data_IF_440496381941
#
_entry.id   IF_440496381941
#
_cell.length_a   1.000
_cell.length_b   1.000
_cell.length_c   1.000
_cell.angle_alpha   90.00
_cell.angle_beta   90.00
_cell.angle_gamma   90.00
#
_symmetry.space_group_name_H-M   'P 1'
#
loop_
_entity.id
_entity.type
_entity.pdbx_description
1 polymer ?
#
# COMPACT_ATOMS: atom_id res chain seq x y z
N UNK A 1 -8.79 20.04 24.89
CA UNK A 1 -8.84 19.86 23.35
C UNK A 1 -7.26 19.96 22.85
N UNK A 2 -7.26 19.34 21.78
CA UNK A 2 -6.37 19.38 21.19
C UNK A 2 -5.20 20.12 20.53
N UNK A 3 -3.94 21.06 20.40
CA UNK A 3 -4.35 22.31 19.94
C UNK A 3 -2.90 21.87 18.53
N UNK A 4 -2.34 20.76 18.59
CA UNK A 4 -1.74 20.90 17.78
C UNK A 4 -1.90 18.89 16.97
N UNK A 5 -1.93 19.23 15.66
CA UNK A 5 -2.26 17.51 15.26
C UNK A 5 -1.14 17.08 14.64
N UNK A 6 -0.70 15.57 15.14
CA UNK A 6 0.43 14.89 14.77
C UNK A 6 0.56 14.78 13.13
N UNK A 7 -0.11 15.17 12.37
CA UNK A 7 -0.11 15.18 10.84
C UNK A 7 -1.45 16.24 10.62
N UNK A 8 -1.11 17.03 9.53
CA UNK A 8 -2.19 17.70 8.34
C UNK A 8 -2.32 16.55 7.00
N UNK A 9 -3.73 16.84 6.65
CA UNK A 9 -3.54 16.40 5.05
C UNK A 9 -3.47 17.85 4.48
N UNK A 10 -3.00 17.33 3.37
CA UNK A 10 -2.90 18.28 2.25
C UNK A 10 -3.55 18.07 1.05
N UNK A 11 -4.82 17.69 1.55
CA UNK A 11 -5.99 17.56 0.40
C UNK A 11 -6.55 18.93 0.00
N UNK A 12 -6.97 18.91 -1.24
CA UNK A 12 -7.74 20.41 -1.75
C UNK A 12 -9.24 19.97 -2.57
N UNK A 13 -9.94 20.81 -3.40
CA UNK A 13 -10.87 20.27 -4.16
C UNK A 13 -10.73 19.11 -5.17
N UNK A 14 -9.90 18.28 -5.16
CA UNK A 14 -9.40 17.27 -6.05
C UNK A 14 -9.93 16.29 -5.50
N UNK A 15 -9.29 15.81 -4.27
CA UNK A 15 -9.94 14.43 -3.50
C UNK A 15 -11.23 14.52 -3.62
N UNK A 16 -12.33 15.67 -3.21
CA UNK A 16 -13.66 15.64 -2.53
C UNK A 16 -14.53 15.15 -4.52
N UNK A 17 -13.35 15.88 -5.50
CA UNK A 17 -14.43 15.80 -7.17
C UNK A 17 -13.79 14.11 -7.31
N UNK A 18 -12.81 14.08 -7.04
CA UNK A 18 -12.68 11.98 -7.26
C UNK A 18 -13.67 11.44 -6.56
N UNK A 19 -13.77 11.38 -5.30
CA UNK A 19 -14.67 10.76 -4.50
C UNK A 19 -16.38 10.53 -5.27
N UNK A 20 -16.86 11.96 -5.42
CA UNK A 20 -17.99 12.29 -6.14
C UNK A 20 -17.70 11.61 -7.32
N UNK A 21 -16.82 11.89 -8.40
CA UNK A 21 -16.84 11.49 -9.59
C UNK A 21 -16.96 9.76 -9.55
N UNK A 22 -16.31 9.04 -8.59
CA UNK A 22 -16.34 7.60 -8.74
C UNK A 22 -17.72 7.43 -7.76
N UNK A 23 -18.22 7.99 -6.82
CA UNK A 23 -19.38 7.65 -6.50
C UNK A 23 -20.77 8.13 -7.67
N UNK A 24 -20.72 8.90 -8.55
CA UNK A 24 -21.52 9.19 -9.87
C UNK A 24 -21.32 8.09 -10.45
N UNK A 25 -19.92 7.61 -10.87
CA UNK A 25 -20.03 6.58 -12.10
C UNK A 25 -20.63 5.31 -11.69
N UNK A 26 -21.05 5.02 -10.43
CA UNK A 26 -21.74 3.86 -9.99
C UNK A 26 -20.89 2.63 -10.03
N UNK A 27 -19.46 2.75 -10.25
CA UNK A 27 -18.14 1.79 -10.21
C UNK A 27 -17.28 2.20 -9.25
N UNK A 28 -17.91 1.41 -7.50
CA UNK A 28 -17.27 1.71 -6.57
C UNK A 28 -15.94 0.86 -5.79
N UNK A 29 -16.11 -0.04 -6.62
CA UNK A 29 -15.20 -1.50 -6.51
C UNK A 29 -13.60 -1.18 -7.35
N UNK A 30 -12.98 -1.91 -7.32
CA UNK A 30 -11.59 -2.33 -8.21
C UNK A 30 -12.08 -2.12 -9.70
N UNK A 31 -11.57 -1.13 -10.06
CA UNK A 31 -11.97 -0.39 -11.29
C UNK A 31 -10.71 0.64 -12.33
N UNK A 32 -11.40 1.16 -13.16
CA UNK A 32 -10.47 2.00 -13.97
C UNK A 32 -9.83 3.37 -12.75
N UNK A 33 -10.48 3.68 -12.55
CA UNK A 33 -9.81 4.50 -11.36
C UNK A 33 -8.77 4.22 -10.16
N UNK A 34 -9.00 2.98 -9.88
CA UNK A 34 -7.62 2.15 -9.70
C UNK A 34 -5.98 1.62 -10.95
N UNK A 35 -6.64 1.64 -11.63
CA UNK A 35 -5.92 1.33 -12.87
C UNK A 35 -5.28 2.83 -13.17
N UNK A 36 -5.67 3.85 -13.29
CA UNK A 36 -5.34 5.13 -13.87
C UNK A 36 -4.36 5.51 -12.42
N UNK A 37 -4.48 5.19 -11.30
CA UNK A 37 -3.60 5.47 -10.33
C UNK A 37 -2.51 4.36 -10.15
N UNK A 38 -2.59 3.23 -10.29
CA UNK A 38 -1.58 2.21 -10.79
C UNK A 38 -0.38 2.86 -11.61
N UNK A 39 -1.24 3.19 -12.72
CA UNK A 39 -0.61 3.97 -14.35
C UNK A 39 0.57 4.91 -13.83
N UNK A 40 -0.24 5.61 -13.14
CA UNK A 40 0.33 7.26 -12.50
C UNK A 40 1.22 6.74 -12.01
N UNK A 41 0.83 6.40 -10.66
CA UNK A 41 1.97 5.80 -9.51
C UNK A 41 3.68 5.20 -10.39
N UNK A 42 3.06 4.49 -11.09
CA UNK A 42 4.23 3.55 -11.89
C UNK A 42 5.15 5.06 -13.03
N UNK A 43 4.46 5.72 -13.34
CA UNK A 43 5.25 6.59 -13.95
C UNK A 43 5.55 7.66 -13.34
N UNK A 44 5.67 7.42 -12.02
CA UNK A 44 6.22 8.67 -10.79
C UNK A 44 7.55 7.69 -10.12
N UNK A 45 7.45 6.58 -10.03
CA UNK A 45 8.26 5.80 -9.91
C UNK A 45 9.81 5.96 -10.88
N UNK A 46 9.52 5.71 -12.35
CA UNK A 46 10.19 5.75 -12.95
C UNK A 46 9.85 5.09 -14.83
N UNK A 47 10.36 5.08 -15.55
CA UNK A 47 10.43 4.25 -16.71
C UNK A 47 10.30 3.11 -16.40
N UNK A 48 9.58 1.88 -16.89
CA UNK A 48 9.26 0.65 -17.11
C UNK A 48 9.04 -0.03 -15.48
N UNK A 49 8.85 0.72 -14.64
CA UNK A 49 7.96 0.50 -12.84
C UNK A 49 6.75 -0.25 -13.70
N UNK A 50 6.26 -1.31 -12.43
CA UNK A 50 5.17 -1.63 -12.39
C UNK A 50 4.36 -1.25 -11.16
N UNK A 51 3.49 -0.84 -11.22
CA UNK A 51 2.19 -0.99 -9.52
C UNK A 51 1.17 -1.58 -9.71
N UNK A 52 0.49 -2.12 -8.68
CA UNK A 52 -0.39 -2.85 -8.33
C UNK A 52 -0.90 -1.93 -6.81
N UNK A 53 -2.41 -1.42 -6.76
CA UNK A 53 -3.04 -0.79 -5.34
C UNK A 53 -3.57 -1.85 -5.21
N UNK A 54 -3.52 -1.90 -3.47
CA UNK A 54 -3.64 -2.76 -2.66
C UNK A 54 -4.51 -2.03 -1.47
N UNK A 55 -5.21 -2.36 -0.69
CA UNK A 55 -5.53 -2.60 0.54
C UNK A 55 -5.06 -1.40 1.40
N UNK A 56 -3.75 -2.15 1.93
CA UNK A 56 -3.21 -1.17 2.54
C UNK A 56 -1.60 -1.30 2.61
N UNK A 57 -0.53 -0.41 3.68
CA UNK A 57 0.92 -0.95 3.20
C UNK A 57 1.06 -2.72 3.56
N UNK A 58 0.69 -2.48 4.99
CA UNK A 58 0.47 -4.27 5.28
C UNK A 58 0.02 -5.74 4.42
N UNK A 59 -0.57 -5.27 3.64
CA UNK A 59 -1.54 -6.10 2.60
C UNK A 59 0.06 -6.05 1.37
N UNK A 60 0.96 -4.76 1.32
CA UNK A 60 1.55 -5.07 -0.08
C UNK A 60 2.66 -5.78 0.22
N UNK A 61 3.30 -5.63 1.85
CA UNK A 61 4.39 -6.59 2.53
C UNK A 61 4.40 -8.08 2.30
N UNK A 62 2.81 -8.21 2.78
CA UNK A 62 2.47 -9.38 2.53
C UNK A 62 2.70 -10.17 1.21
N UNK A 63 1.96 -9.44 -0.03
CA UNK A 63 1.99 -9.77 -1.64
C UNK A 63 2.92 -9.54 -1.88
N UNK A 64 4.32 -9.16 -1.47
CA UNK A 64 5.65 -8.93 -2.02
C UNK A 64 6.13 -10.31 -1.42
N UNK A 65 6.12 -10.75 -0.30
CA UNK A 65 6.36 -11.80 0.29
C UNK A 65 6.18 -13.43 -0.48
N UNK A 66 4.94 -13.43 -0.31
CA UNK A 66 4.02 -14.53 -1.68
C UNK A 66 4.95 -14.18 -2.94
N UNK A 67 4.54 -12.56 -3.40
CA UNK A 67 5.16 -12.74 -4.63
C UNK A 67 7.03 -13.51 -4.89
N UNK A 68 7.56 -13.60 -3.56
CA UNK A 68 8.95 -13.97 -3.72
C UNK A 68 9.07 -15.25 -3.69
N UNK A 69 7.99 -16.11 -3.44
CA UNK A 69 7.83 -17.30 -2.67
C UNK A 69 8.48 -17.73 -1.31
N UNK A 70 8.49 -16.45 -0.59
CA UNK A 70 8.95 -17.04 0.67
C UNK A 70 8.10 -17.56 1.86
N UNK A 71 8.78 -18.29 2.81
CA UNK A 71 7.82 -19.01 3.17
C UNK A 71 9.00 -19.65 4.77
N UNK A 72 8.12 -21.05 5.26
CA UNK A 72 9.09 -21.91 5.80
C UNK A 72 10.47 -22.09 5.79
N UNK A 73 10.81 -21.79 6.92
CA UNK A 73 12.45 -22.14 6.71
C UNK A 73 13.58 -21.02 6.00
N UNK A 74 12.74 -19.99 5.41
CA UNK A 74 12.93 -18.52 5.22
C UNK A 74 13.48 -17.62 6.31
N UNK A 75 14.08 -16.74 6.30
CA UNK A 75 14.92 -15.82 7.41
C UNK A 75 14.69 -14.38 6.75
N UNK A 76 14.21 -13.69 7.19
CA UNK A 76 13.73 -12.29 6.54
C UNK A 76 14.85 -11.19 7.23
N UNK A 77 15.46 -10.49 7.24
CA UNK A 77 16.17 -9.31 8.00
C UNK A 77 15.41 -8.57 8.35
N UNK A 78 14.89 -7.56 9.26
CA UNK A 78 14.09 -6.61 9.61
C UNK A 78 15.21 -5.33 10.57
N UNK A 79 15.08 -4.07 10.02
CA UNK A 79 15.91 -3.17 10.62
C UNK A 79 14.63 -3.32 12.62
N UNK A 80 15.58 -3.22 13.58
CA UNK A 80 15.33 -3.26 14.90
C UNK A 80 14.17 -1.91 15.25
N UNK A 81 14.20 -1.25 14.32
CA UNK A 81 13.53 0.00 14.74
C UNK A 81 12.51 0.67 13.44
N UNK A 82 10.92 -0.08 13.15
CA UNK A 82 9.90 -0.15 12.15
C UNK A 82 8.61 -0.30 12.85
N UNK A 83 7.37 -0.23 11.89
CA UNK A 83 6.13 -0.57 12.28
C UNK A 83 6.12 -2.10 12.62
N UNK A 84 5.25 -2.25 13.07
CA UNK A 84 5.24 -4.14 13.71
C UNK A 84 4.58 -4.65 12.58
N UNK A 85 4.28 -4.09 11.40
CA UNK A 85 3.83 -4.93 9.94
C UNK A 85 5.01 -5.67 9.42
N UNK A 86 6.20 -5.51 9.46
CA UNK A 86 7.03 -5.63 8.71
C UNK A 86 7.86 -7.00 9.30
N UNK A 87 7.51 -7.37 10.68
CA UNK A 87 7.47 -8.43 11.18
C UNK A 87 6.48 -9.26 11.34
N UNK A 88 5.46 -8.85 11.17
CA UNK A 88 4.13 -9.58 11.15
C UNK A 88 3.64 -10.20 9.78
N UNK A 89 4.05 -9.81 8.73
CA UNK A 89 4.05 -10.05 7.51
C UNK A 89 4.75 -11.32 7.16
N UNK A 90 6.22 -11.37 7.55
CA UNK A 90 6.96 -12.45 7.64
C UNK A 90 6.50 -13.38 8.60
N UNK A 91 6.25 -13.12 9.96
CA UNK A 91 5.44 -14.98 10.63
C UNK A 91 3.96 -15.02 9.68
N UNK A 92 3.25 -14.19 9.05
CA UNK A 92 2.30 -14.52 8.09
C UNK A 92 2.48 -15.63 7.64
N UNK A 93 3.79 -15.33 6.49
CA UNK A 93 3.93 -16.24 5.32
C UNK A 93 4.79 -17.71 6.12
N UNK A 94 4.98 -17.77 7.67
CA UNK A 94 5.74 -19.09 7.98
C UNK A 94 6.92 -18.93 8.11
N UNK A 95 7.79 -17.65 7.38
CA UNK A 95 9.24 -17.25 7.86
C UNK A 95 9.83 -16.92 9.50
N UNK A 96 10.95 -16.49 9.20
CA UNK A 96 11.65 -15.89 10.25
C UNK A 96 12.10 -15.08 10.49
N UNK A 97 11.36 -13.83 10.91
CA UNK A 97 11.91 -12.23 11.05
C UNK A 97 13.05 -12.01 12.07
N UNK A 98 14.52 -12.07 11.17
CA UNK A 98 15.62 -11.45 12.30
C UNK A 98 16.24 -10.48 12.66
#
# INVERSE_FOLDING_TARGET
>A
MWKVQLFKLNYDEKESKAVKDTVDSGWITMGEKSKEFENRFANMLGENESAIAVSSGTASLHMALLGLDIGIGDEVIIPALTFVADINVVKMVGATPV
#
